data_IF_114888914850
#
_entry.id   IF_114888914850
#
_cell.length_a   1.000
_cell.length_b   1.000
_cell.length_c   1.000
_cell.angle_alpha   90.00
_cell.angle_beta   90.00
_cell.angle_gamma   90.00
#
_symmetry.space_group_name_H-M   'P 1'
#
loop_
_entity.id
_entity.type
_entity.pdbx_description
1 polymer ?
#
# COMPACT_ATOMS: atom_id res chain seq x y z
N UNK A 1 -14.31 40.28 16.63
CA UNK A 1 -14.49 38.95 16.81
C UNK A 1 -13.49 38.05 16.59
N UNK A 2 -13.24 37.16 17.71
CA UNK A 2 -11.61 36.68 17.38
C UNK A 2 -12.39 35.67 16.50
N UNK A 3 -11.43 34.79 15.86
CA UNK A 3 -11.62 33.56 14.96
C UNK A 3 -11.21 32.17 16.02
N UNK A 4 -12.38 31.36 15.50
CA UNK A 4 -12.08 30.57 15.73
C UNK A 4 -10.45 29.33 15.96
N UNK A 5 -9.83 29.05 16.52
CA UNK A 5 -8.77 28.24 16.43
C UNK A 5 -8.91 27.17 15.03
N UNK A 6 -7.61 26.83 14.44
CA UNK A 6 -7.89 26.31 13.64
C UNK A 6 -8.23 24.57 14.48
N UNK A 7 -8.87 23.62 13.89
CA UNK A 7 -9.14 22.72 14.26
C UNK A 7 -7.71 21.87 13.82
N UNK A 8 -6.55 20.79 14.50
CA UNK A 8 -6.01 20.08 14.07
C UNK A 8 -6.39 19.49 12.81
N UNK A 9 -5.87 19.95 11.95
CA UNK A 9 -5.34 18.86 11.14
C UNK A 9 -5.04 17.41 10.49
N UNK A 10 -5.68 16.75 11.54
CA UNK A 10 -4.73 15.16 11.21
C UNK A 10 -5.71 14.83 10.09
N UNK A 11 -5.15 15.58 9.10
CA UNK A 11 -5.54 15.12 7.55
C UNK A 11 -3.67 15.91 6.92
N UNK A 12 -3.14 15.80 7.51
CA UNK A 12 -1.55 15.77 7.63
C UNK A 12 -0.60 14.67 7.39
N UNK A 13 -0.47 14.51 6.11
CA UNK A 13 0.71 12.98 5.85
C UNK A 13 0.42 12.11 5.51
N UNK A 14 -0.90 11.66 5.02
CA UNK A 14 -0.93 10.71 4.38
C UNK A 14 -0.36 10.48 3.34
N UNK A 15 1.35 9.99 3.52
CA UNK A 15 2.14 9.49 2.38
C UNK A 15 1.31 10.04 0.83
N UNK A 16 1.34 10.73 0.46
CA UNK A 16 1.23 10.87 -1.00
C UNK A 16 1.77 9.34 -2.32
N UNK A 17 3.02 9.45 -1.25
CA UNK A 17 3.52 8.40 -2.51
C UNK A 17 3.05 6.85 -2.03
N UNK A 18 2.99 6.65 -0.92
CA UNK A 18 2.66 5.19 -0.55
C UNK A 18 0.96 5.48 -1.24
N UNK A 19 0.00 6.07 -1.04
CA UNK A 19 -1.14 5.54 -2.37
C UNK A 19 -0.96 5.09 -3.34
N UNK A 20 0.41 5.72 -4.25
CA UNK A 20 0.43 5.01 -5.64
C UNK A 20 1.08 3.88 -5.79
N UNK A 21 1.96 3.73 -4.45
CA UNK A 21 2.84 2.16 -4.33
C UNK A 21 1.70 0.96 -4.15
N UNK A 22 0.44 1.63 -2.95
CA UNK A 22 -0.53 0.71 -3.03
C UNK A 22 -1.49 0.21 -4.07
N UNK A 23 -1.77 1.22 -4.92
CA UNK A 23 -2.30 1.15 -6.28
C UNK A 23 -1.24 0.38 -7.08
N UNK A 24 -0.22 0.45 -7.17
CA UNK A 24 1.03 -0.37 -7.91
C UNK A 24 0.79 -1.84 -7.75
N UNK A 25 0.80 -2.42 -6.35
CA UNK A 25 0.90 -3.53 -5.43
C UNK A 25 -0.41 -4.27 -6.22
N UNK A 26 -1.50 -3.36 -6.06
CA UNK A 26 -3.22 -4.17 -6.27
C UNK A 26 -3.37 -4.24 -7.71
N UNK A 27 -2.71 -3.57 -8.50
CA UNK A 27 -2.91 -3.48 -10.05
C UNK A 27 -1.57 -4.87 -10.52
N UNK A 28 -0.95 -5.41 -9.84
CA UNK A 28 0.08 -6.04 -10.37
C UNK A 28 -0.50 -7.13 -9.85
N UNK A 29 -1.21 -7.35 -8.77
CA UNK A 29 -2.30 -8.96 -7.83
C UNK A 29 -3.29 -8.92 -8.64
N UNK A 30 -4.11 -8.02 -9.43
CA UNK A 30 -5.05 -7.81 -10.19
C UNK A 30 -4.65 -8.96 -11.77
N UNK A 31 -3.49 -7.98 -12.36
CA UNK A 31 -2.73 -8.71 -13.37
C UNK A 31 -2.08 -10.16 -14.03
N UNK A 32 -1.73 -10.61 -12.73
CA UNK A 32 -0.84 -11.86 -12.55
C UNK A 32 -1.76 -12.90 -11.59
N UNK A 33 -2.80 -12.24 -10.73
CA UNK A 33 -3.43 -13.46 -9.78
C UNK A 33 -2.32 -12.72 -8.21
N UNK A 34 -2.77 -14.12 -7.66
CA UNK A 34 -2.14 -14.22 -6.10
C UNK A 34 -1.03 -14.54 -6.15
N UNK A 35 0.26 -14.06 -5.71
CA UNK A 35 2.00 -13.41 -5.73
C UNK A 35 2.33 -13.78 -4.09
N UNK A 36 3.29 -14.60 -4.33
CA UNK A 36 4.04 -14.11 -2.67
C UNK A 36 4.78 -13.13 -2.54
N UNK A 37 5.18 -12.31 -1.33
CA UNK A 37 5.20 -11.22 -0.97
C UNK A 37 6.32 -10.87 -2.42
N UNK A 38 7.81 -11.87 -2.06
CA UNK A 38 8.64 -11.68 -3.07
C UNK A 38 8.37 -11.30 -4.40
N UNK A 39 7.79 -12.31 -5.11
CA UNK A 39 7.45 -12.46 -6.43
C UNK A 39 6.65 -10.87 -6.80
N UNK A 40 5.83 -10.47 -5.96
CA UNK A 40 5.02 -9.39 -5.96
C UNK A 40 6.27 -7.79 -5.89
N UNK A 41 7.16 -8.22 -4.93
CA UNK A 41 8.07 -6.86 -4.61
C UNK A 41 9.11 -7.02 -6.49
N UNK A 42 9.08 -8.24 -7.07
CA UNK A 42 10.19 -8.15 -8.05
C UNK A 42 8.92 -7.31 -9.09
N UNK A 43 7.98 -7.56 -9.26
CA UNK A 43 6.94 -7.29 -10.23
C UNK A 43 6.17 -5.65 -10.22
N UNK A 44 6.41 -5.32 -9.46
CA UNK A 44 6.46 -3.70 -8.87
C UNK A 44 7.45 -3.15 -9.26
N UNK A 45 9.07 -3.67 -8.99
CA UNK A 45 9.91 -3.08 -8.80
C UNK A 45 10.29 -2.79 -7.77
N UNK A 46 10.07 -2.92 -6.47
CA UNK A 46 9.79 -2.57 -5.01
C UNK A 46 11.67 -2.58 -4.83
N UNK A 47 12.26 -3.66 -5.25
CA UNK A 47 13.89 -3.64 -5.08
C UNK A 47 14.55 -1.99 -5.56
N UNK A 48 14.14 -1.23 -6.38
CA UNK A 48 14.58 0.13 -6.60
C UNK A 48 13.57 0.78 -6.41
N UNK A 49 12.59 1.07 -5.13
CA UNK A 49 11.54 1.67 -4.15
C UNK A 49 13.10 2.39 -2.93
N UNK A 50 12.50 3.11 -2.12
CA UNK A 50 12.86 3.34 -0.54
C UNK A 50 13.13 1.84 0.13
N UNK A 51 14.19 2.31 0.45
CA UNK A 51 13.97 0.98 1.81
C UNK A 51 13.15 1.04 2.57
N UNK A 52 12.13 -0.74 2.62
CA UNK A 52 11.23 -0.88 3.74
C UNK A 52 9.85 0.16 3.03
N UNK A 53 10.08 1.04 2.06
CA UNK A 53 8.48 1.61 1.29
C UNK A 53 7.48 0.63 0.91
N UNK A 54 7.90 -1.25 0.14
CA UNK A 54 6.39 -2.03 -0.36
C UNK A 54 6.46 -2.78 1.37
N UNK A 55 7.30 -2.58 2.18
CA UNK A 55 6.48 -3.62 3.60
C UNK A 55 5.97 -2.37 3.93
N UNK A 56 5.67 -1.21 3.56
CA UNK A 56 5.05 -0.28 4.41
C UNK A 56 3.24 -0.33 3.49
N UNK A 57 3.78 -0.21 2.09
CA UNK A 57 2.46 0.09 0.96
C UNK A 57 1.83 -1.30 1.44
N UNK A 58 2.51 -2.34 1.17
CA UNK A 58 1.52 -3.42 1.76
C UNK A 58 0.94 -3.27 3.03
N UNK A 59 1.35 -3.38 4.20
CA UNK A 59 0.95 -3.45 5.10
C UNK A 59 -0.32 -2.35 4.93
N UNK A 60 -0.40 -1.03 4.38
CA UNK A 60 -1.34 -0.48 4.54
C UNK A 60 -2.79 -1.14 3.52
N UNK A 61 -1.97 -1.52 2.19
CA UNK A 61 -2.61 -2.32 1.69
C UNK A 61 -3.63 -3.10 2.21
N UNK A 62 -2.89 -3.73 2.91
CA UNK A 62 -3.77 -5.01 3.81
C UNK A 62 -4.52 -4.38 4.73
N UNK A 63 -4.11 -3.32 5.33
CA UNK A 63 -4.95 -2.87 6.60
C UNK A 63 -6.17 -1.63 6.15
N UNK A 64 -6.13 -1.22 4.53
CA UNK A 64 -7.22 -0.82 3.88
C UNK A 64 -8.15 -1.83 3.19
N UNK A 65 -7.86 -3.18 3.55
CA UNK A 65 -8.50 -4.22 3.31
C UNK A 65 -8.29 -4.04 1.42
N UNK A 66 -7.49 -3.84 0.70
CA UNK A 66 -7.22 -3.86 -0.94
C UNK A 66 -6.49 -5.18 -1.15
N UNK A 67 -5.92 -5.77 -0.18
CA UNK A 67 -4.90 -6.81 -0.46
C UNK A 67 -4.97 -8.12 1.04
N UNK A 68 -5.71 -9.08 0.72
CA UNK A 68 -5.35 -10.11 1.63
C UNK A 68 -4.59 -11.45 1.51
N UNK A 69 -4.08 -12.10 2.16
CA UNK A 69 -3.56 -13.45 2.30
C UNK A 69 -4.50 -14.29 2.10
N UNK A 70 -3.79 -15.03 1.56
CA UNK A 70 -4.79 -16.85 0.80
C UNK A 70 -4.23 -17.83 2.02
N UNK A 71 -5.05 -18.54 2.24
CA UNK A 71 -4.50 -19.73 2.66
C UNK A 71 -3.48 -20.36 2.57
N UNK A 72 -2.49 -20.14 1.09
CA UNK A 72 -1.28 -20.53 0.77
C UNK A 72 -0.24 -19.86 0.81
N UNK A 73 -0.50 -18.29 1.87
CA UNK A 73 0.06 -17.65 2.06
C UNK A 73 0.71 -16.54 0.85
N UNK A 74 0.01 -16.52 -0.31
CA UNK A 74 0.26 -15.80 -1.01
C UNK A 74 -0.41 -14.41 -1.26
N UNK A 75 -0.75 -13.49 -1.76
CA UNK A 75 -1.15 -12.12 -1.58
C UNK A 75 -2.00 -12.22 -2.67
N UNK A 76 -3.74 -11.84 -2.41
CA UNK A 76 -4.23 -11.70 -3.29
C UNK A 76 -5.35 -10.14 -3.10
N UNK A 77 -5.12 -9.43 -4.38
CA UNK A 77 -6.84 -8.42 -4.36
C UNK A 77 -7.77 -9.08 -3.77
N UNK A 78 -8.45 -8.62 -2.40
CA UNK A 78 -9.85 -8.78 -2.16
C UNK A 78 -11.11 -8.34 -3.61
#
# INVERSE_FOLDING_TARGET
MPMPPPKPTTEGSRDRGVAHEERQIVKALRANGPQSPDELAALVGAPYWEKGRFERALSFALADGFVHRTSEGSLATS
#
